data_IF_012467631657
#
_entry.id   IF_012467631657
#
_cell.length_a   1.000
_cell.length_b   1.000
_cell.length_c   1.000
_cell.angle_alpha   90.00
_cell.angle_beta   90.00
_cell.angle_gamma   90.00
#
_symmetry.space_group_name_H-M   'P 1'
#
loop_
_entity.id
_entity.type
_entity.pdbx_description
1 polymer ?
#
# COMPACT_ATOMS: atom_id res chain seq x y z
N UNK A 1 8.19 -24.00 -21.36
CA UNK A 1 7.27 -23.02 -21.88
C UNK A 1 6.11 -22.00 -20.32
N UNK A 2 5.86 -22.90 -19.92
CA UNK A 2 4.76 -22.35 -18.40
C UNK A 2 5.69 -21.54 -17.93
N UNK A 3 6.76 -21.68 -16.94
CA UNK A 3 7.78 -20.76 -16.70
C UNK A 3 7.87 -19.50 -17.07
N UNK A 4 8.33 -19.28 -18.43
CA UNK A 4 8.48 -17.88 -18.71
C UNK A 4 6.97 -17.44 -18.82
N UNK A 5 5.65 -17.87 -18.96
CA UNK A 5 4.49 -16.84 -18.90
C UNK A 5 3.96 -16.84 -17.40
N UNK A 6 4.78 -17.30 -16.75
CA UNK A 6 4.59 -16.39 -14.97
C UNK A 6 5.53 -15.79 -14.90
N UNK A 7 6.75 -15.60 -15.39
CA UNK A 7 7.66 -14.67 -15.00
C UNK A 7 6.88 -13.13 -15.56
N UNK A 8 6.79 -13.26 -17.15
CA UNK A 8 6.13 -12.26 -17.46
C UNK A 8 4.66 -11.64 -16.92
N UNK A 9 3.82 -12.70 -16.58
CA UNK A 9 2.46 -12.36 -15.91
C UNK A 9 2.95 -11.32 -14.88
N UNK A 10 4.04 -12.11 -13.61
CA UNK A 10 4.44 -11.65 -12.65
C UNK A 10 5.09 -10.00 -12.82
N UNK A 11 6.03 -10.47 -13.84
CA UNK A 11 6.58 -9.04 -13.90
C UNK A 11 5.58 -7.25 -14.70
N UNK A 12 4.77 -7.79 -15.69
CA UNK A 12 3.58 -7.01 -15.55
C UNK A 12 2.32 -6.62 -14.65
N UNK A 13 2.50 -7.67 -13.89
CA UNK A 13 1.37 -6.99 -12.19
C UNK A 13 2.81 -6.12 -11.69
N UNK A 14 3.27 -6.43 -11.87
CA UNK A 14 4.57 -6.03 -10.98
C UNK A 14 4.87 -4.64 -11.27
N UNK A 15 4.72 -4.24 -12.64
CA UNK A 15 4.81 -2.77 -13.49
C UNK A 15 3.28 -1.74 -12.94
N UNK A 16 2.36 -2.59 -13.40
CA UNK A 16 1.65 -1.95 -13.33
C UNK A 16 1.06 -1.72 -11.60
N UNK A 17 1.77 -2.25 -10.83
CA UNK A 17 1.97 -2.05 -9.34
C UNK A 17 2.62 -0.73 -9.15
N UNK A 18 3.74 -0.45 -9.42
CA UNK A 18 5.08 0.33 -9.61
C UNK A 18 3.71 1.67 -10.24
N UNK A 19 3.16 0.90 -11.62
CA UNK A 19 2.45 2.65 -11.91
C UNK A 19 0.82 2.86 -11.43
N UNK A 20 0.37 2.54 -10.48
CA UNK A 20 -0.52 2.82 -9.67
C UNK A 20 -1.01 4.04 -9.21
N UNK A 21 -1.33 4.93 -9.76
CA UNK A 21 -1.87 6.11 -9.30
C UNK A 21 -2.27 6.62 -8.04
N UNK A 22 -2.21 7.24 -7.19
CA UNK A 22 -2.82 7.19 -5.98
C UNK A 22 -4.28 7.77 -5.77
N UNK A 23 -4.63 6.86 -4.49
CA UNK A 23 -6.21 7.21 -4.18
C UNK A 23 -6.15 9.13 -4.24
N UNK A 24 -5.60 9.96 -4.20
CA UNK A 24 -5.47 11.19 -4.42
C UNK A 24 -5.56 11.87 -5.96
N UNK A 25 -4.73 11.31 -6.71
CA UNK A 25 -4.64 11.82 -8.05
C UNK A 25 -6.12 11.81 -8.45
N UNK A 26 -6.37 10.16 -8.77
CA UNK A 26 -7.72 9.44 -8.72
C UNK A 26 -8.52 10.38 -8.20
N UNK A 27 -8.93 11.11 -7.61
CA UNK A 27 -10.15 11.96 -6.38
C UNK A 27 -9.72 13.21 -7.60
N UNK A 28 -8.26 13.84 -7.85
CA UNK A 28 -8.11 14.80 -8.23
C UNK A 28 -8.88 15.10 -9.87
N UNK A 29 -8.23 13.83 -10.28
CA UNK A 29 -8.70 13.61 -11.94
C UNK A 29 -10.22 13.14 -12.15
N UNK A 30 -10.93 13.08 -11.10
CA UNK A 30 -13.02 12.75 -11.35
C UNK A 30 -13.04 13.98 -10.97
N UNK A 31 -12.85 14.42 -10.03
CA UNK A 31 -13.07 15.76 -9.67
C UNK A 31 -12.80 16.74 -10.93
N UNK A 32 -12.17 17.21 -11.40
CA UNK A 32 -11.79 17.50 -12.61
C UNK A 32 -12.61 17.54 -13.31
N UNK A 33 -12.51 16.16 -14.28
CA UNK A 33 -13.65 15.80 -15.12
C UNK A 33 -15.12 16.02 -15.03
N UNK A 34 -15.56 15.69 -13.17
CA UNK A 34 -16.57 16.28 -13.00
C UNK A 34 -17.34 17.41 -13.52
N UNK A 35 -16.24 18.57 -12.87
CA UNK A 35 -16.66 19.93 -13.17
C UNK A 35 -16.29 20.51 -14.21
N UNK A 36 -15.37 19.31 -15.81
CA UNK A 36 -15.70 20.01 -16.93
C UNK A 36 -16.86 19.42 -17.54
N UNK A 37 -17.14 18.26 -17.68
CA UNK A 37 -18.60 17.95 -17.93
C UNK A 37 -19.68 18.60 -17.34
N UNK A 38 -19.74 18.85 -16.09
CA UNK A 38 -20.65 20.12 -15.53
C UNK A 38 -20.67 21.36 -16.85
N UNK A 39 -19.79 21.74 -16.67
CA UNK A 39 -19.67 22.68 -17.95
C UNK A 39 -19.84 22.50 -19.28
N UNK A 40 -20.16 21.47 -19.55
CA UNK A 40 -20.54 21.11 -20.82
C UNK A 40 -19.49 21.01 -21.83
N UNK A 41 -18.13 21.00 -21.36
CA UNK A 41 -17.20 20.26 -22.31
C UNK A 41 -17.06 19.70 -22.91
N UNK A 42 -16.53 19.66 -24.16
CA UNK A 42 -16.49 18.12 -24.79
C UNK A 42 -15.90 16.76 -23.76
N UNK A 43 -15.77 15.88 -24.35
CA UNK A 43 -15.34 14.72 -23.45
C UNK A 43 -13.62 14.33 -24.73
N UNK A 44 -13.61 14.67 -25.20
CA UNK A 44 -11.96 15.08 -26.09
C UNK A 44 -11.32 16.23 -25.39
N UNK A 45 -12.01 17.15 -25.11
CA UNK A 45 -11.37 18.24 -24.83
C UNK A 45 -10.80 18.11 -23.17
N UNK A 46 -11.72 17.85 -22.37
CA UNK A 46 -11.61 17.64 -21.29
C UNK A 46 -10.10 16.28 -20.84
N UNK A 47 -9.92 15.76 -21.43
CA UNK A 47 -9.28 15.05 -21.22
C UNK A 47 -7.81 15.51 -21.68
N UNK A 48 -7.94 16.48 -22.48
CA UNK A 48 -6.44 16.82 -23.31
C UNK A 48 -6.00 17.77 -22.31
N UNK A 49 -7.22 18.70 -21.56
CA UNK A 49 -6.74 19.99 -20.52
C UNK A 49 -6.48 18.93 -19.41
N UNK A 50 -6.66 18.19 -18.42
CA UNK A 50 -6.55 16.89 -17.73
C UNK A 50 -5.25 16.59 -17.56
N UNK A 51 -4.65 16.12 -19.08
CA UNK A 51 -3.35 15.11 -19.65
C UNK A 51 -2.48 16.42 -19.16
N UNK A 52 -2.80 17.31 -19.81
CA UNK A 52 -1.85 18.22 -19.48
C UNK A 52 -1.17 18.88 -18.22
N UNK A 53 -2.02 19.18 -17.54
CA UNK A 53 -2.09 19.33 -16.07
C UNK A 53 -1.55 18.25 -14.82
N UNK A 54 -1.62 16.83 -15.43
CA UNK A 54 -1.38 15.99 -14.33
C UNK A 54 -0.19 15.64 -14.42
N UNK A 55 0.40 14.81 -13.40
CA UNK A 55 1.58 14.34 -13.04
C UNK A 55 2.00 13.15 -13.93
N UNK A 56 3.66 13.25 -14.04
CA UNK A 56 3.82 12.17 -15.27
C UNK A 56 3.26 10.58 -15.40
N UNK A 57 3.12 10.46 -14.25
CA UNK A 57 2.41 8.60 -14.45
C UNK A 57 0.56 9.24 -14.46
N UNK A 58 -0.22 10.35 -14.57
CA UNK A 58 -1.15 10.01 -14.20
C UNK A 58 -1.36 10.95 -15.89
N UNK A 59 -0.61 11.58 -16.44
CA UNK A 59 -0.86 11.90 -17.64
C UNK A 59 0.03 10.67 -19.02
N UNK A 60 0.60 9.58 -18.66
CA UNK A 60 0.94 8.68 -19.28
C UNK A 60 -0.63 7.93 -19.21
N UNK A 61 -1.28 7.64 -18.57
CA UNK A 61 -2.27 6.60 -18.06
C UNK A 61 -3.63 7.57 -18.79
N UNK A 62 -3.92 8.59 -18.75
CA UNK A 62 -4.83 9.64 -19.40
C UNK A 62 -4.71 9.65 -20.64
N UNK A 63 -3.56 9.82 -21.37
CA UNK A 63 -3.16 9.84 -22.77
C UNK A 63 -3.58 8.26 -23.56
N UNK A 64 -3.52 7.20 -22.52
CA UNK A 64 -3.72 6.20 -23.34
C UNK A 64 -5.51 5.84 -23.16
N UNK A 65 -6.30 6.76 -22.22
CA UNK A 65 -7.57 6.84 -22.23
C UNK A 65 -8.12 7.51 -23.03
N UNK A 66 -7.33 8.81 -23.45
CA UNK A 66 -8.14 10.12 -24.25
C UNK A 66 -7.69 9.22 -25.89
N UNK A 67 -6.54 8.58 -26.15
CA UNK A 67 -6.46 7.48 -27.55
C UNK A 67 -7.48 6.96 -27.77
N UNK A 68 -7.87 6.02 -26.41
CA UNK A 68 -8.84 4.96 -27.00
C UNK A 68 -10.37 5.97 -26.99
N UNK A 69 -10.81 6.71 -26.28
CA UNK A 69 -11.94 7.59 -26.42
C UNK A 69 -11.80 8.24 -27.69
N UNK A 70 -11.06 8.78 -28.58
CA UNK A 70 -11.08 9.37 -29.74
C UNK A 70 -11.22 8.56 -31.13
N UNK A 71 -10.87 6.87 -30.35
CA UNK A 71 -11.26 5.79 -31.32
C UNK A 71 -12.73 5.13 -31.87
N UNK A 72 -13.26 5.97 -30.67
CA UNK A 72 -14.87 5.95 -30.50
C UNK A 72 -14.90 4.80 -29.49
N UNK A 73 -14.16 4.01 -28.67
CA UNK A 73 -14.51 3.21 -27.76
C UNK A 73 -14.77 4.35 -26.30
N UNK A 74 -16.08 3.38 -25.58
CA UNK A 74 -16.85 4.18 -24.36
C UNK A 74 -15.61 4.55 -23.20
N UNK A 75 -16.24 5.12 -22.40
CA UNK A 75 -15.04 5.73 -21.39
C UNK A 75 -14.72 4.79 -20.29
N UNK A 76 -16.19 4.02 -20.01
CA UNK A 76 -15.92 3.02 -18.90
C UNK A 76 -14.78 1.91 -19.60
N UNK A 77 -14.98 1.28 -21.47
CA UNK A 77 -13.80 0.56 -21.70
C UNK A 77 -12.05 1.19 -21.82
N UNK A 78 -12.58 2.63 -21.87
CA UNK A 78 -10.96 3.07 -21.96
C UNK A 78 -10.06 3.17 -20.96
N UNK A 79 -11.24 3.19 -19.51
CA UNK A 79 -10.21 3.16 -18.23
C UNK A 79 -9.98 1.98 -18.08
N UNK A 80 -10.85 0.51 -18.18
CA UNK A 80 -10.35 -0.85 -18.72
C UNK A 80 -9.02 -1.21 -19.22
N UNK A 81 -9.26 -0.81 -20.22
CA UNK A 81 -8.13 -1.36 -20.81
C UNK A 81 -6.42 -1.18 -20.58
N UNK A 82 -6.66 0.00 -19.20
CA UNK A 82 -5.48 0.29 -18.68
C UNK A 82 -4.84 -0.32 -17.28
N UNK A 83 -6.01 -1.66 -17.11
CA UNK A 83 -5.95 -2.34 -16.09
C UNK A 83 -5.56 -2.14 -14.74
N UNK A 84 -5.74 -0.80 -14.65
CA UNK A 84 -5.25 0.33 -13.08
C UNK A 84 -6.41 0.11 -12.09
N UNK A 85 -7.43 0.49 -12.83
CA UNK A 85 -8.91 0.86 -12.16
C UNK A 85 -9.47 -0.05 -11.23
N UNK A 86 -10.21 -0.12 -10.18
CA UNK A 86 -11.13 -1.35 -9.89
C UNK A 86 -12.06 -1.62 -10.40
N UNK A 87 -13.05 -2.51 -10.32
CA UNK A 87 -14.00 -3.27 -10.76
C UNK A 87 -15.28 -2.15 -10.68
N UNK A 88 -15.41 -1.72 -9.71
CA UNK A 88 -16.17 -0.78 -8.82
C UNK A 88 -16.21 0.71 -9.49
N UNK A 89 -14.55 0.98 -9.87
CA UNK A 89 -14.76 2.39 -10.77
C UNK A 89 -15.03 2.55 -11.95
N UNK A 90 -14.83 1.58 -12.74
CA UNK A 90 -15.35 0.83 -14.09
C UNK A 90 -16.73 1.02 -14.38
N UNK A 91 -17.28 -0.03 -12.96
CA UNK A 91 -18.74 -0.64 -12.97
C UNK A 91 -19.57 1.27 -13.25
N UNK A 92 -19.37 1.95 -11.90
CA UNK A 92 -19.90 3.49 -11.60
C UNK A 92 -19.79 3.92 -12.91
N UNK A 93 -18.40 4.31 -13.98
CA UNK A 93 -18.45 4.99 -14.86
C UNK A 93 -19.29 4.73 -16.26
N UNK A 94 -19.53 3.00 -16.11
CA UNK A 94 -20.28 2.58 -16.75
C UNK A 94 -21.67 2.66 -16.80
N UNK A 95 -22.18 3.33 -15.69
CA UNK A 95 -23.58 3.39 -15.03
C UNK A 95 -23.94 4.32 -15.70
N UNK A 96 -23.05 5.29 -15.62
CA UNK A 96 -23.00 6.90 -15.37
C UNK A 96 -23.05 7.57 -17.24
N UNK A 97 -22.51 6.70 -17.45
CA UNK A 97 -22.47 6.73 -19.26
C UNK A 97 -23.75 6.61 -20.18
N UNK A 98 -24.16 4.63 -19.40
CA UNK A 98 -25.70 4.32 -20.13
C UNK A 98 -26.49 5.34 -19.59
N UNK A 99 -26.10 5.92 -18.35
CA UNK A 99 -27.51 7.18 -18.05
C UNK A 99 -27.52 8.39 -18.32
N UNK A 100 -25.94 8.85 -19.01
CA UNK A 100 -26.05 10.37 -19.47
C UNK A 100 -26.11 11.30 -18.07
N UNK A 101 -25.39 10.75 -16.89
CA UNK A 101 -25.00 11.29 -15.62
C UNK A 101 -23.71 11.21 -15.33
N UNK A 102 -22.74 11.11 -16.24
CA UNK A 102 -21.18 11.20 -16.07
C UNK A 102 -20.41 11.77 -14.52
N UNK A 103 -21.03 13.51 -15.41
CA UNK A 103 -20.71 14.54 -14.63
C UNK A 103 -21.30 13.99 -12.49
N UNK A 104 -22.13 13.66 -12.54
CA UNK A 104 -22.78 13.26 -10.89
C UNK A 104 -22.19 12.13 -10.59
N UNK A 105 -21.57 10.84 -10.95
CA UNK A 105 -20.76 9.94 -11.42
C UNK A 105 -19.11 10.06 -11.19
N UNK A 106 -18.52 11.03 -11.46
CA UNK A 106 -17.50 11.47 -11.49
C UNK A 106 -17.19 12.77 -10.06
N UNK A 107 -18.05 13.37 -9.94
CA UNK A 107 -18.19 13.78 -8.42
C UNK A 107 -18.72 12.35 -7.74
N UNK A 108 -19.07 11.61 -7.54
CA UNK A 108 -19.09 10.68 -6.30
C UNK A 108 -17.99 9.76 -6.30
N UNK A 109 -17.33 9.12 -7.87
CA UNK A 109 -16.41 8.51 -7.74
C UNK A 109 -14.92 9.64 -6.83
N UNK A 110 -15.16 10.78 -7.28
CA UNK A 110 -14.14 11.77 -6.20
C UNK A 110 -14.30 11.66 -5.13
N UNK A 111 -15.30 11.98 -4.15
CA UNK A 111 -15.95 11.94 -3.10
C UNK A 111 -15.35 10.44 -2.50
N UNK A 112 -15.76 9.46 -2.81
CA UNK A 112 -15.28 8.30 -2.97
C UNK A 112 -13.93 7.84 -2.44
N UNK A 113 -13.31 8.26 -3.74
CA UNK A 113 -11.09 8.56 -3.40
C UNK A 113 -10.97 9.79 -2.35
N UNK A 114 -12.03 10.87 -1.98
CA UNK A 114 -11.49 11.38 -1.29
C UNK A 114 -11.40 10.60 0.38
N UNK A 115 -12.54 10.26 0.65
CA UNK A 115 -13.14 9.35 2.03
C UNK A 115 -11.64 8.12 2.19
N UNK A 116 -11.52 7.12 1.04
CA UNK A 116 -10.56 6.27 1.28
C UNK A 116 -9.33 6.91 1.61
N UNK A 117 -8.96 8.38 0.71
CA UNK A 117 -7.34 8.97 1.08
C UNK A 117 -7.30 9.25 2.68
N UNK A 118 -8.31 10.11 3.11
CA UNK A 118 -8.39 10.67 4.65
C UNK A 118 -8.53 9.44 5.50
N UNK A 119 -8.92 7.88 5.05
CA UNK A 119 -8.85 7.33 6.12
C UNK A 119 -7.71 6.70 6.08
N UNK A 120 -7.05 6.34 4.58
CA UNK A 120 -5.54 6.07 4.97
C UNK A 120 -4.64 7.03 5.70
N UNK A 121 -4.83 8.13 5.30
CA UNK A 121 -3.68 8.93 6.45
C UNK A 121 -3.73 8.88 7.56
N UNK A 122 -5.35 9.02 7.93
CA UNK A 122 -5.68 8.81 9.31
C UNK A 122 -4.94 7.52 10.10
N UNK A 123 -5.08 6.35 9.18
CA UNK A 123 -4.65 5.12 9.97
C UNK A 123 -3.15 5.55 9.94
N UNK A 124 -2.37 6.09 9.20
CA UNK A 124 -0.52 6.17 9.08
C UNK A 124 -0.44 7.07 10.17
N UNK A 125 -1.12 8.57 10.38
CA UNK A 125 -1.34 8.86 11.20
C UNK A 125 -0.71 8.38 12.57
N UNK A 126 -1.97 7.95 13.20
CA UNK A 126 -2.43 6.71 14.43
C UNK A 126 -1.10 5.40 14.86
N UNK A 127 -0.69 4.85 12.98
CA UNK A 127 0.43 4.50 13.33
C UNK A 127 2.09 4.83 13.86
N UNK A 128 1.97 5.91 13.69
CA UNK A 128 3.67 6.86 13.84
C UNK A 128 3.71 6.32 15.32
N UNK A 129 2.87 6.69 16.18
CA UNK A 129 3.30 6.37 17.55
C UNK A 129 3.59 4.93 17.83
N UNK A 130 3.05 3.96 17.54
CA UNK A 130 3.33 2.61 17.82
C UNK A 130 4.56 2.35 17.00
N UNK A 131 4.83 2.83 16.54
CA UNK A 131 6.22 2.52 15.20
C UNK A 131 7.47 3.15 15.97
N UNK A 132 7.64 4.46 16.88
CA UNK A 132 8.07 5.34 17.67
C UNK A 132 8.68 4.65 18.65
N UNK A 133 8.17 4.03 19.40
CA UNK A 133 8.08 3.07 20.42
C UNK A 133 8.25 1.61 20.15
N UNK A 134 8.10 1.03 19.24
CA UNK A 134 8.66 -0.22 18.65
C UNK A 134 10.37 0.01 18.38
N UNK A 135 10.46 1.28 17.80
CA UNK A 135 11.91 1.65 16.88
C UNK A 135 12.51 1.86 18.44
N UNK A 136 12.10 2.64 19.65
CA UNK A 136 12.53 2.62 20.44
C UNK A 136 13.49 1.06 21.13
N UNK A 137 12.03 0.78 21.67
CA UNK A 137 12.36 -0.35 22.36
C UNK A 137 13.76 -1.48 21.85
N UNK A 138 13.66 -1.47 20.62
CA UNK A 138 14.26 -2.25 20.08
C UNK A 138 15.89 -1.77 20.29
N UNK A 139 15.79 -0.32 20.18
CA UNK A 139 17.27 0.52 20.48
C UNK A 139 17.96 0.13 21.87
N UNK A 140 16.92 0.62 22.83
CA UNK A 140 17.30 0.29 24.14
C UNK A 140 17.37 -1.18 24.27
N UNK A 141 16.69 -1.96 23.79
CA UNK A 141 17.23 -3.33 23.94
C UNK A 141 18.44 -3.86 23.25
N UNK A 142 18.79 -3.56 22.03
CA UNK A 142 19.90 -3.50 21.45
C UNK A 142 21.24 -2.92 22.40
N UNK A 143 20.86 -1.73 22.69
CA UNK A 143 22.20 -0.75 23.54
C UNK A 143 22.72 -1.74 25.11
N UNK A 144 21.56 -2.17 25.50
CA UNK A 144 22.13 -3.13 26.77
C UNK A 144 22.47 -4.51 26.33
N UNK A 145 21.84 -4.97 25.24
CA UNK A 145 23.18 -6.41 24.72
C UNK A 145 24.01 -6.11 24.57
N UNK A 146 24.79 -4.89 23.49
CA UNK A 146 25.96 -4.66 23.28
C UNK A 146 26.99 -3.69 24.11
N UNK A 147 26.48 -2.82 24.62
CA UNK A 147 27.04 -2.41 25.74
C UNK A 147 26.72 -2.73 27.38
N UNK A 148 25.93 -2.74 27.85
CA UNK A 148 25.86 -3.27 29.27
C UNK A 148 25.94 -4.28 29.48
N UNK A 149 25.51 -5.15 28.97
CA UNK A 149 25.81 -6.99 29.09
C UNK A 149 27.68 -7.22 29.64
N UNK A 150 27.79 -7.19 28.66
CA UNK A 150 29.35 -7.38 28.47
C UNK A 150 29.93 -6.61 29.42
N UNK A 151 29.82 -5.34 29.78
CA UNK A 151 30.72 -4.99 30.97
C UNK A 151 30.54 -5.74 32.15
N UNK A 152 29.37 -6.15 32.15
CA UNK A 152 28.87 -6.99 33.45
C UNK A 152 29.88 -8.14 33.67
N UNK A 153 29.76 -8.76 31.89
CA UNK A 153 30.44 -10.04 31.82
C UNK A 153 32.10 -9.84 32.48
N UNK A 154 32.64 -8.54 32.21
CA UNK A 154 34.15 -8.25 33.02
C UNK A 154 34.04 -8.51 34.02
N UNK A 155 33.41 -7.55 35.03
CA UNK A 155 32.95 -7.32 36.51
C UNK A 155 33.35 -8.73 36.52
N UNK A 156 32.42 -9.98 36.55
CA UNK A 156 32.09 -11.24 37.37
C UNK A 156 33.34 -11.98 36.75
N UNK A 157 34.18 -11.82 35.57
CA UNK A 157 35.10 -12.48 35.36
C UNK A 157 36.40 -12.14 36.37
N UNK A 158 36.31 -10.65 36.35
CA UNK A 158 37.76 -9.86 37.41
C UNK A 158 37.84 -10.41 38.54
N UNK A 159 36.26 -10.70 39.01
CA UNK A 159 36.21 -10.97 41.12
C UNK A 159 36.19 -12.71 40.59
N UNK A 160 36.47 -13.68 39.58
CA UNK A 160 36.49 -14.50 40.05
C UNK A 160 35.12 -15.53 40.50
N UNK A 161 33.92 -14.78 40.17
CA UNK A 161 32.48 -14.87 40.89
C UNK A 161 31.47 -15.76 39.78
N UNK A 162 30.98 -17.06 40.24
CA UNK A 162 30.24 -17.18 39.03
C UNK A 162 28.88 -16.63 38.51
N UNK A 163 28.54 -16.48 37.55
CA UNK A 163 27.37 -15.29 37.70
C UNK A 163 25.78 -16.26 37.52
N UNK A 164 24.46 -15.89 37.77
CA UNK A 164 23.14 -16.70 38.42
C UNK A 164 23.17 -17.32 37.01
N UNK A 165 22.28 -18.26 36.71
CA UNK A 165 21.97 -18.77 35.53
C UNK A 165 21.13 -17.95 34.02
N UNK A 166 20.49 -17.06 34.77
CA UNK A 166 20.01 -16.29 34.20
C UNK A 166 20.28 -15.13 33.57
N UNK A 167 21.85 -14.40 34.21
CA UNK A 167 22.81 -13.69 33.92
C UNK A 167 22.99 -14.23 32.42
N UNK A 168 24.24 -15.82 32.99
CA UNK A 168 24.43 -16.49 32.20
C UNK A 168 23.86 -16.87 30.87
N UNK A 169 22.64 -17.02 30.65
CA UNK A 169 21.91 -16.63 29.57
C UNK A 169 21.76 -15.70 28.94
N UNK A 170 21.59 -14.36 29.42
CA UNK A 170 21.95 -13.57 28.85
C UNK A 170 22.98 -12.94 28.13
N UNK A 171 24.09 -13.23 28.85
CA UNK A 171 25.71 -12.86 28.41
C UNK A 171 25.81 -13.84 27.35
N UNK A 172 24.99 -14.95 27.07
CA UNK A 172 25.26 -15.96 25.98
C UNK A 172 24.49 -15.36 24.74
N UNK A 173 23.41 -14.79 24.99
CA UNK A 173 22.59 -13.83 23.90
C UNK A 173 23.69 -12.42 23.49
N UNK A 174 24.01 -11.79 24.57
CA UNK A 174 24.66 -10.86 24.24
C UNK A 174 25.83 -10.81 23.54
N UNK A 175 26.61 -12.16 23.73
CA UNK A 175 27.46 -12.53 22.54
C UNK A 175 27.43 -12.94 21.03
N UNK A 176 26.21 -13.65 21.38
CA UNK A 176 25.51 -14.20 20.02
C UNK A 176 25.19 -12.37 18.77
N UNK A 177 24.63 -11.64 20.07
CA UNK A 177 24.00 -10.43 18.83
C UNK A 177 25.09 -9.63 18.49
N UNK A 178 26.11 -9.31 19.48
CA UNK A 178 27.40 -8.40 19.42
C UNK A 178 28.15 -9.16 18.26
N UNK A 179 28.18 -10.34 18.15
CA UNK A 179 29.25 -11.39 17.13
C UNK A 179 28.74 -11.08 16.22
N UNK A 180 27.71 -11.03 15.89
CA UNK A 180 26.59 -11.76 14.72
C UNK A 180 26.04 -10.29 14.39
N UNK A 181 25.88 -9.26 14.81
CA UNK A 181 25.26 -7.64 14.49
C UNK A 181 24.63 -7.48 13.11
N UNK A 182 25.97 -7.26 12.44
CA UNK A 182 25.97 -7.61 10.73
C UNK A 182 25.08 -8.16 9.91
N UNK A 183 24.80 -9.40 10.38
CA UNK A 183 24.27 -10.44 10.34
C UNK A 183 22.87 -10.66 10.13
N UNK A 184 22.58 -10.58 11.53
CA UNK A 184 21.35 -10.09 12.15
C UNK A 184 20.72 -9.28 11.22
N UNK A 185 20.69 -7.55 11.11
CA UNK A 185 20.78 -6.80 10.20
C UNK A 185 20.67 -6.98 9.05
N UNK A 186 21.42 -7.75 8.41
CA UNK A 186 20.84 -7.86 7.15
C UNK A 186 20.38 -8.96 6.65
N UNK A 187 20.06 -10.17 7.50
CA UNK A 187 19.11 -11.32 7.60
C UNK A 187 17.83 -10.54 7.73
N UNK A 188 18.12 -9.43 8.74
CA UNK A 188 16.69 -9.00 8.66
C UNK A 188 15.98 -8.24 7.68
N UNK A 189 16.64 -7.23 7.16
CA UNK A 189 16.85 -6.11 5.94
C UNK A 189 16.30 -7.16 4.44
N UNK A 190 16.91 -8.19 4.86
CA UNK A 190 16.65 -9.39 3.61
C UNK A 190 15.25 -10.00 3.65
N UNK A 191 14.72 -10.39 5.39
CA UNK A 191 13.74 -10.94 5.24
C UNK A 191 12.36 -10.08 4.86
N UNK A 192 12.62 -8.78 5.36
CA UNK A 192 11.56 -7.37 5.02
C UNK A 192 11.69 -7.37 3.74
N UNK A 193 12.35 -7.44 2.93
CA UNK A 193 12.32 -7.02 1.39
C UNK A 193 11.80 -8.42 0.90
N UNK A 194 11.69 -9.61 0.98
CA UNK A 194 11.31 -10.86 0.90
C UNK A 194 10.06 -10.89 1.08
N UNK A 195 9.22 -10.80 2.16
CA UNK A 195 7.87 -10.55 2.90
C UNK A 195 7.50 -9.64 2.24
N UNK A 196 8.01 -8.23 1.85
CA UNK A 196 7.16 -7.14 1.17
C UNK A 196 7.07 -7.75 -0.68
N UNK A 197 8.58 -8.45 -1.21
CA UNK A 197 7.97 -9.14 -2.50
C UNK A 197 7.12 -10.11 -2.66
N UNK A 198 6.78 -11.28 -1.41
CA UNK A 198 6.24 -12.15 -1.29
C UNK A 198 4.40 -11.56 -1.46
N UNK A 199 4.30 -10.53 -0.34
CA UNK A 199 2.79 -10.33 -0.39
C UNK A 199 2.46 -9.70 -1.33
N UNK A 200 3.53 -8.50 -2.61
CA UNK A 200 2.98 -8.22 -3.60
C UNK A 200 2.38 -9.13 -4.27
N UNK A 201 3.58 -10.36 -4.64
CA UNK A 201 3.39 -10.94 -5.81
C UNK A 201 2.31 -12.54 -5.72
N UNK A 202 1.96 -12.86 -4.13
CA UNK A 202 1.35 -13.63 -4.19
C UNK A 202 -0.51 -13.57 -3.81
N UNK A 203 -0.89 -13.52 -5.20
CA UNK A 203 -2.67 -12.99 -4.84
C UNK A 203 -3.64 -14.37 -4.14
N UNK A 204 -3.29 -15.66 -4.02
CA UNK A 204 -3.68 -16.45 -2.97
C UNK A 204 -3.72 -16.03 -1.34
N UNK A 205 -2.24 -14.80 -1.07
CA UNK A 205 -2.19 -14.27 0.44
C UNK A 205 -3.35 -13.20 0.24
N UNK A 206 -3.54 -12.52 -0.58
CA UNK A 206 -4.60 -11.57 -0.80
C UNK A 206 -5.96 -12.07 -0.58
N UNK A 207 -6.05 -12.74 -1.04
CA UNK A 207 -7.40 -13.67 -1.03
C UNK A 207 -8.01 -14.36 0.40
N UNK A 208 -6.44 -14.69 1.07
CA UNK A 208 -6.31 -15.16 2.60
C UNK A 208 -6.57 -14.34 3.20
N UNK A 209 -5.86 -12.73 3.48
CA UNK A 209 -5.74 -12.06 4.01
C UNK A 209 -7.33 -11.24 4.05
N UNK A 210 -7.69 -11.28 2.75
CA UNK A 210 -9.41 -10.71 2.46
C UNK A 210 -10.39 -11.81 3.54
N UNK A 211 -9.87 -13.15 3.64
CA UNK A 211 -10.36 -13.76 4.12
C UNK A 211 -10.83 -14.06 5.69
N UNK A 212 -9.43 -13.84 5.95
CA UNK A 212 -8.68 -13.91 7.58
C UNK A 212 -9.38 -12.42 8.22
N UNK A 213 -9.38 -11.07 7.55
CA UNK A 213 -10.28 -10.13 7.94
C UNK A 213 -11.75 -10.64 8.02
N UNK A 214 -11.77 -11.13 7.46
CA UNK A 214 -13.36 -11.65 7.81
C UNK A 214 -13.79 -12.47 9.37
N UNK A 215 -12.53 -13.44 9.34
CA UNK A 215 -12.72 -14.17 10.50
C UNK A 215 -12.12 -13.70 12.05
N UNK A 216 -11.46 -12.20 11.99
CA UNK A 216 -11.09 -11.39 13.10
C UNK A 216 -12.01 -10.78 13.98
N UNK A 217 -12.48 -11.03 14.59
CA UNK A 217 -14.11 -10.46 15.33
C UNK A 217 -13.95 -8.74 14.96
N UNK A 218 -12.67 -8.44 15.68
CA UNK A 218 -12.91 -6.99 15.36
C UNK A 218 -12.53 -6.61 14.23
N UNK A 219 -11.86 -7.59 13.47
CA UNK A 219 -12.39 -6.35 11.76
C UNK A 219 -13.51 -6.73 11.32
N UNK A 220 -14.48 -7.60 12.01
CA UNK A 220 -15.45 -7.54 11.40
C UNK A 220 -16.90 -6.64 12.40
N UNK A 221 -16.54 -6.26 12.90
CA UNK A 221 -17.28 -5.63 14.27
C UNK A 221 -16.74 -3.86 13.39
N UNK A 222 -15.39 -3.79 13.36
CA UNK A 222 -14.95 -2.48 11.77
C UNK A 222 -15.84 -2.56 10.88
N UNK A 223 -15.97 -3.17 10.15
CA UNK A 223 -16.17 -2.94 8.56
C UNK A 223 -18.00 -3.72 8.30
N UNK A 224 -18.39 -4.03 9.73
CA UNK A 224 -19.88 -3.58 9.97
C UNK A 224 -20.20 -2.58 10.27
N UNK A 225 -19.45 -1.53 11.55
CA UNK A 225 -19.50 0.02 11.36
C UNK A 225 -19.52 0.77 9.80
N UNK A 226 -18.41 0.29 9.49
CA UNK A 226 -18.23 1.39 7.88
C UNK A 226 -19.49 0.81 6.92
N UNK A 227 -19.90 -0.63 6.92
CA UNK A 227 -20.71 -0.83 5.88
C UNK A 227 -22.16 -0.04 6.33
N UNK A 228 -22.20 0.06 7.75
CA UNK A 228 -23.85 0.44 8.17
C UNK A 228 -23.90 2.18 8.07
N UNK A 229 -22.30 2.73 7.89
CA UNK A 229 -22.53 4.40 7.92
C UNK A 229 -22.60 4.84 6.67
N UNK A 230 -22.35 3.79 5.48
CA UNK A 230 -22.29 3.65 4.34
C UNK A 230 -23.60 3.79 3.84
N UNK A 231 -25.36 3.60 4.36
CA UNK A 231 -26.24 4.02 3.83
C UNK A 231 -26.76 4.89 4.66
#
# INVERSE_FOLDING_TARGET
MRLSKNIFYNLEKFYLVLNRISDKEIRVICKEIGILLESGCEITKIFEIIESQSSKKAKNLLSIVSNHIQKGNSIAESFQITGIFSKFFISMIKAGETSGNLDIIMSDLSNYYDKEYKLKMKIITISIYPIILIILSILSMLFIFVFVIPNFQVVFTNNGIEPPLITRVLMGISTVVTNNLAYIIFSFILFSIGSIYFFITNDNIKKLINSLKFKIPFIKKINQLVATTRF
#
